data_IF_615541141613
#
_entry.id   IF_615541141613
#
_cell.length_a   1.000
_cell.length_b   1.000
_cell.length_c   1.000
_cell.angle_alpha   90.00
_cell.angle_beta   90.00
_cell.angle_gamma   90.00
#
_symmetry.space_group_name_H-M   'P 1'
#
loop_
_entity.id
_entity.type
_entity.pdbx_description
1 polymer ?
#
# COMPACT_ATOMS: atom_id res chain seq x y z
N UNK A 1 15.78 8.77 6.51
CA UNK A 1 14.75 9.94 6.04
C UNK A 1 14.11 10.01 7.29
N UNK A 2 12.70 8.57 7.21
CA UNK A 2 11.66 9.13 8.42
C UNK A 2 11.80 9.20 9.27
N UNK A 3 13.13 8.70 10.01
CA UNK A 3 13.07 8.76 11.72
C UNK A 3 13.11 9.59 12.30
N UNK A 4 13.71 10.76 12.20
CA UNK A 4 14.22 12.15 12.72
C UNK A 4 12.08 12.65 13.00
N UNK A 5 11.51 12.53 12.33
CA UNK A 5 10.31 13.01 11.82
C UNK A 5 9.24 12.32 12.63
N UNK A 6 9.31 10.95 12.88
CA UNK A 6 9.10 10.10 13.83
C UNK A 6 9.15 10.03 14.86
N UNK A 7 10.36 10.61 15.36
CA UNK A 7 11.20 10.55 16.64
C UNK A 7 10.64 12.02 17.56
N UNK A 8 10.20 12.84 16.51
CA UNK A 8 9.55 14.27 17.15
C UNK A 8 8.17 14.24 17.39
N UNK A 9 7.08 13.15 16.71
CA UNK A 9 6.02 13.25 17.11
C UNK A 9 5.86 12.10 18.39
N UNK A 10 6.97 11.60 18.23
CA UNK A 10 6.74 10.40 20.02
C UNK A 10 7.37 10.79 20.98
N UNK A 11 7.70 11.91 20.86
CA UNK A 11 8.26 12.68 21.87
C UNK A 11 7.24 13.86 22.43
N UNK A 12 6.60 14.18 21.10
CA UNK A 12 5.37 14.85 20.97
C UNK A 12 4.26 14.61 21.51
N UNK A 13 4.13 12.63 22.36
CA UNK A 13 3.31 12.16 23.40
C UNK A 13 2.38 11.40 22.29
N UNK A 14 2.68 11.25 21.11
CA UNK A 14 1.74 10.81 20.15
C UNK A 14 1.91 9.21 20.33
N UNK A 15 0.79 8.47 20.37
CA UNK A 15 1.17 6.99 20.92
C UNK A 15 1.60 6.19 19.81
N UNK A 16 2.21 5.41 19.67
CA UNK A 16 3.06 4.77 19.07
C UNK A 16 1.66 3.70 17.87
N UNK A 17 0.69 3.62 18.30
CA UNK A 17 -0.71 2.73 17.90
C UNK A 17 -1.25 3.71 16.90
N UNK A 18 -1.03 5.05 16.89
CA UNK A 18 -1.85 6.20 16.25
C UNK A 18 -0.76 5.92 14.79
N UNK A 19 0.40 5.92 14.38
CA UNK A 19 1.45 5.97 13.55
C UNK A 19 1.04 4.43 12.90
N UNK A 20 1.15 3.55 13.66
CA UNK A 20 0.66 1.92 12.56
C UNK A 20 -0.51 2.03 12.40
N UNK A 21 -1.43 2.79 12.63
CA UNK A 21 -2.98 3.11 12.13
C UNK A 21 -2.87 3.98 11.11
N UNK A 22 -2.05 4.78 11.06
CA UNK A 22 -2.32 5.74 9.74
C UNK A 22 -1.80 5.26 8.52
N UNK A 23 0.07 4.63 8.94
CA UNK A 23 0.58 3.61 8.00
C UNK A 23 -0.18 2.79 7.41
N UNK A 24 -0.99 1.85 8.10
CA UNK A 24 -1.83 0.63 7.55
C UNK A 24 -2.74 1.45 6.63
N UNK A 25 -3.81 2.74 7.38
CA UNK A 25 -4.71 2.84 6.26
C UNK A 25 -4.06 3.65 4.86
N UNK A 26 -3.02 4.36 4.90
CA UNK A 26 -2.01 4.88 4.07
C UNK A 26 -2.04 3.44 3.05
N UNK A 27 -1.44 2.96 3.60
CA UNK A 27 -1.10 1.37 2.57
C UNK A 27 -2.61 1.21 2.04
N UNK A 28 -3.26 0.59 2.45
CA UNK A 28 -4.98 0.51 1.85
C UNK A 28 -4.79 1.68 0.87
N UNK A 29 -5.26 2.65 1.17
CA UNK A 29 -5.83 3.78 -0.02
C UNK A 29 -4.51 3.88 -1.25
N UNK A 30 -3.36 3.42 -0.87
CA UNK A 30 -2.40 2.87 -1.74
C UNK A 30 -2.27 2.17 -2.39
N UNK A 31 -3.16 0.95 -2.29
CA UNK A 31 -3.45 -0.38 -2.96
C UNK A 31 -4.14 -0.03 -3.56
N UNK A 32 -5.74 0.28 -3.01
CA UNK A 32 -6.55 0.42 -4.09
C UNK A 32 -6.20 1.31 -5.33
N UNK A 33 -5.40 2.34 -4.68
CA UNK A 33 -5.60 3.60 -6.05
C UNK A 33 -4.72 2.85 -6.78
N UNK A 34 -3.45 2.07 -6.63
CA UNK A 34 -3.26 1.27 -7.77
C UNK A 34 -3.34 0.38 -8.58
N UNK A 35 -4.39 -0.29 -7.89
CA UNK A 35 -4.79 -1.24 -8.29
C UNK A 35 -6.00 -0.77 -9.80
N UNK A 36 -6.77 0.13 -8.79
CA UNK A 36 -7.78 0.83 -10.27
C UNK A 36 -6.75 1.53 -11.24
N UNK A 37 -5.55 2.30 -11.08
CA UNK A 37 -4.84 2.64 -12.22
C UNK A 37 -3.98 1.72 -12.64
N UNK A 38 -3.85 0.26 -12.86
CA UNK A 38 -3.41 -0.79 -13.50
C UNK A 38 -4.31 -1.17 -14.41
N UNK A 39 -5.76 -1.38 -13.93
CA UNK A 39 -6.99 -2.06 -14.20
C UNK A 39 -7.11 -0.80 -15.67
N UNK A 40 -7.63 0.60 -15.41
CA UNK A 40 -7.29 1.75 -16.43
C UNK A 40 -6.75 1.50 -17.13
N UNK A 41 -4.98 1.41 -16.60
CA UNK A 41 -3.92 1.35 -18.28
C UNK A 41 -4.20 0.25 -19.13
N UNK A 42 -4.78 -0.82 -18.51
CA UNK A 42 -4.93 -2.07 -18.65
C UNK A 42 -6.11 -1.76 -19.73
N UNK A 43 -7.12 -1.08 -19.61
CA UNK A 43 -7.67 -0.81 -20.51
C UNK A 43 -7.61 0.21 -21.39
N UNK A 44 -6.82 0.99 -21.57
CA UNK A 44 -6.22 1.83 -22.61
C UNK A 44 -5.22 1.35 -23.19
N UNK A 45 -4.48 0.21 -23.27
CA UNK A 45 -3.53 -0.54 -23.57
C UNK A 45 -4.73 -1.17 -24.86
N UNK A 46 -5.18 -2.25 -24.12
CA UNK A 46 -6.73 -2.80 -24.99
C UNK A 46 -7.10 -1.97 -26.19
N UNK A 47 -7.64 -0.51 -26.14
CA UNK A 47 -7.68 -0.03 -27.29
C UNK A 47 -6.28 0.56 -28.02
N UNK A 48 -5.06 0.67 -27.52
CA UNK A 48 -3.93 0.98 -28.23
C UNK A 48 -3.44 -0.14 -28.67
N UNK A 49 -3.79 -1.38 -28.81
CA UNK A 49 -3.46 -3.00 -29.16
C UNK A 49 -4.42 -3.28 -31.20
N UNK A 50 -3.63 -3.34 -31.58
CA UNK A 50 -4.21 -3.60 -32.77
C UNK A 50 -5.06 -4.69 -32.78
N UNK A 51 -6.28 -4.83 -33.16
CA UNK A 51 -7.07 -6.03 -33.61
C UNK A 51 -6.83 -7.22 -33.73
N UNK A 52 -6.00 -7.30 -34.12
CA UNK A 52 -4.94 -8.46 -35.01
C UNK A 52 -4.84 -9.51 -33.38
N UNK A 53 -4.65 -8.91 -32.07
CA UNK A 53 -4.13 -9.49 -31.12
C UNK A 53 -5.54 -9.06 -29.80
N UNK A 54 -5.94 -10.51 -30.13
CA UNK A 54 -7.24 -10.93 -29.03
C UNK A 54 -7.08 -10.76 -27.93
N UNK A 55 -7.60 -9.52 -27.00
CA UNK A 55 -7.62 -9.39 -25.49
C UNK A 55 -8.64 -9.75 -24.99
N UNK A 56 -8.40 -11.10 -24.03
CA UNK A 56 -9.96 -11.20 -23.05
C UNK A 56 -9.79 -10.73 -21.70
N UNK A 57 -10.58 -9.80 -21.86
CA UNK A 57 -11.73 -9.20 -20.75
C UNK A 57 -12.25 -10.28 -19.86
N UNK A 58 -11.51 -10.70 -18.78
CA UNK A 58 -12.55 -11.82 -18.16
C UNK A 58 -12.40 -11.23 -16.74
N UNK A 59 -13.54 -10.23 -16.35
CA UNK A 59 -14.07 -9.34 -15.25
C UNK A 59 -14.49 -10.25 -13.78
N UNK A 60 -14.73 -11.72 -14.04
CA UNK A 60 -14.19 -12.72 -12.59
C UNK A 60 -12.88 -13.04 -12.42
N UNK A 61 -12.29 -12.79 -13.53
CA UNK A 61 -10.63 -13.27 -13.49
C UNK A 61 -10.14 -12.02 -13.06
N UNK A 62 -10.44 -10.92 -13.60
CA UNK A 62 -9.70 -9.49 -13.22
C UNK A 62 -9.90 -9.15 -11.57
N UNK A 63 -10.95 -9.09 -10.97
CA UNK A 63 -11.35 -9.26 -10.05
C UNK A 63 -10.99 -10.24 -8.78
N UNK A 64 -10.66 -11.74 -9.34
CA UNK A 64 -9.79 -12.21 -8.36
C UNK A 64 -8.73 -11.85 -7.62
N UNK A 65 -7.73 -11.62 -9.32
CA UNK A 65 -6.63 -11.03 -9.16
C UNK A 65 -6.28 -9.96 -8.65
N UNK A 66 -7.37 -8.85 -9.16
CA UNK A 66 -7.16 -7.48 -7.97
C UNK A 66 -7.48 -7.55 -6.35
N UNK A 67 -8.06 -8.55 -5.48
CA UNK A 67 -8.44 -8.76 -4.69
C UNK A 67 -7.08 -9.55 -3.99
N UNK A 68 -6.41 -10.66 -4.78
CA UNK A 68 -5.10 -11.02 -4.71
C UNK A 68 -4.21 -10.23 -4.44
N UNK A 69 -3.82 -9.25 -4.80
CA UNK A 69 -3.18 -8.49 -5.22
C UNK A 69 -2.94 -7.16 -3.81
N UNK A 70 -4.31 -6.50 -3.28
CA UNK A 70 -4.88 -6.23 -2.24
C UNK A 70 -3.87 -7.15 -1.12
N UNK A 71 -5.29 -8.06 -0.74
CA UNK A 71 -4.20 -9.30 -0.33
C UNK A 71 -2.86 -9.07 0.29
N UNK A 72 -2.25 -9.65 -1.00
CA UNK A 72 -0.64 -9.69 -0.85
C UNK A 72 0.25 -8.20 -0.59
N UNK A 73 -0.46 -7.37 -1.10
CA UNK A 73 0.18 -5.94 -1.20
C UNK A 73 0.14 -5.38 1.13
N UNK A 74 -1.36 -5.53 1.04
CA UNK A 74 -1.26 -5.29 2.71
C UNK A 74 -0.66 -7.01 3.69
N UNK A 75 -0.55 -7.52 3.54
CA UNK A 75 0.59 -8.30 3.90
C UNK A 75 2.38 -7.77 4.16
N UNK A 76 2.37 -7.27 2.04
CA UNK A 76 3.72 -6.43 2.75
C UNK A 76 4.48 -5.26 3.32
N UNK A 77 2.71 -4.18 3.50
CA UNK A 77 2.66 -3.56 4.07
C UNK A 77 2.63 -3.60 5.97
N UNK A 78 2.79 -5.22 6.45
CA UNK A 78 3.08 -5.45 7.43
C UNK A 78 4.85 -5.32 8.14
N UNK A 79 5.38 -5.12 7.01
CA UNK A 79 6.84 -5.28 6.95
C UNK A 79 7.19 -3.81 7.46
N UNK A 80 6.55 -2.71 7.55
CA UNK A 80 6.93 -1.19 8.16
C UNK A 80 6.35 -1.11 9.45
N UNK A 81 5.23 -1.58 9.34
CA UNK A 81 4.61 -1.87 10.63
C UNK A 81 5.35 -2.51 11.57
N UNK A 82 6.14 -3.63 11.65
CA UNK A 82 7.02 -4.82 12.55
C UNK A 82 8.20 -3.91 12.63
N UNK A 83 8.34 -2.96 11.72
CA UNK A 83 9.86 -1.61 12.25
C UNK A 83 9.14 -0.75 13.06
N UNK A 84 7.81 -0.23 12.60
CA UNK A 84 7.75 0.43 13.61
C UNK A 84 7.12 0.44 15.42
N UNK A 85 7.01 -1.17 15.32
CA UNK A 85 6.81 -1.57 16.44
C UNK A 85 7.96 -1.96 17.08
N UNK A 86 9.09 -1.98 16.45
CA UNK A 86 10.79 -2.41 17.19
C UNK A 86 11.40 -1.28 17.39
N UNK A 87 10.50 0.01 17.11
CA UNK A 87 11.09 1.17 17.59
C UNK A 87 11.19 1.52 19.07
N UNK A 88 12.00 1.53 19.50
CA UNK A 88 12.17 1.81 20.77
C UNK A 88 11.88 2.94 21.55
N UNK A 89 11.04 3.06 22.24
CA UNK A 89 10.46 4.92 22.61
C UNK A 89 11.93 5.68 23.48
N UNK A 90 13.05 4.98 23.79
CA UNK A 90 13.45 5.55 24.79
C UNK A 90 14.82 5.87 24.02
N UNK A 91 15.42 5.25 22.69
CA UNK A 91 16.09 5.66 21.69
C UNK A 91 15.52 6.89 20.99
N UNK A 92 14.65 7.74 21.57
CA UNK A 92 14.41 9.05 20.64
C UNK A 92 14.48 9.84 21.15
N UNK A 93 14.96 9.64 22.59
CA UNK A 93 15.48 10.86 23.63
C UNK A 93 16.88 11.06 24.12
N UNK A 94 18.01 10.04 23.62
CA UNK A 94 19.32 10.41 23.11
C UNK A 94 19.89 10.13 21.87
#
# INVERSE_FOLDING_TARGET
QKIGHYAVMRAQGIPARHLILATVTQSIFLMISGVIGGILLTLLTSVAIPMSVPVIMNWPLISLMAVGLIVLGMIGSLLPVRMIIKIDPVQALN
#
